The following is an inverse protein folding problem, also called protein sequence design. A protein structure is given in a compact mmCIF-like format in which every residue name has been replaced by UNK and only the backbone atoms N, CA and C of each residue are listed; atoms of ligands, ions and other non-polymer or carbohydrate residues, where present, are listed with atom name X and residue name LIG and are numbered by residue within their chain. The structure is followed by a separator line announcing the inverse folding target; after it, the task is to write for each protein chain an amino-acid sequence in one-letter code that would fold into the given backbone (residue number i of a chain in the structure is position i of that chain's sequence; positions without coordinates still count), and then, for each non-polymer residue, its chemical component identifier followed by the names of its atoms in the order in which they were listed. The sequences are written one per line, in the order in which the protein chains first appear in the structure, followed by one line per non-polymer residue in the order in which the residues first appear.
data_IF_267350752976
#
_entry.id   IF_267350752976
#
_cell.length_a   1.000
_cell.length_b   1.000
_cell.length_c   1.000
_cell.angle_alpha   90.00
_cell.angle_beta   90.00
_cell.angle_gamma   90.00
#
_symmetry.space_group_name_H-M   'P 1'
#
loop_
_entity.id
_entity.type
_entity.pdbx_description
1 polymer ?
#
# COMPACT_ATOMS: atom_id res chain seq x y z
N UNK A 1 16.01 13.25 -16.52
CA UNK A 1 14.95 13.18 -17.14
C UNK A 1 14.45 14.11 -16.56
N UNK A 2 13.33 14.24 -17.21
CA UNK A 2 12.22 15.36 -16.99
C UNK A 2 11.26 15.10 -15.74
N UNK A 3 11.73 15.76 -14.61
CA UNK A 3 10.86 16.41 -13.30
C UNK A 3 9.33 16.38 -13.42
N UNK A 4 8.29 15.44 -13.17
CA UNK A 4 7.03 15.59 -13.08
C UNK A 4 6.77 16.35 -11.48
N UNK A 5 7.60 16.12 -10.95
CA UNK A 5 7.36 17.11 -9.57
C UNK A 5 8.29 17.87 -9.44
N UNK A 6 7.45 19.64 -9.25
CA UNK A 6 8.42 20.84 -9.31
C UNK A 6 8.92 20.79 -7.77
N UNK A 7 10.34 21.78 -7.83
CA UNK A 7 10.83 21.60 -6.76
C UNK A 7 10.55 22.11 -4.93
N UNK A 8 9.35 22.57 -5.49
CA UNK A 8 8.61 22.86 -3.92
C UNK A 8 7.87 21.67 -3.39
N UNK A 9 6.98 21.14 -4.14
CA UNK A 9 6.57 19.61 -4.23
C UNK A 9 7.76 18.50 -3.97
N UNK A 10 8.92 18.53 -4.59
CA UNK A 10 9.78 18.30 -3.86
C UNK A 10 10.19 18.25 -2.40
N UNK A 11 10.49 19.54 -1.83
CA UNK A 11 11.03 19.75 -1.31
C UNK A 11 10.26 19.87 0.26
N UNK A 12 8.69 19.73 -0.37
CA UNK A 12 7.60 19.73 0.68
C UNK A 12 7.84 18.02 1.28
N UNK A 13 7.04 17.32 0.05
CA UNK A 13 7.65 15.47 0.43
C UNK A 13 8.98 15.13 1.47
N UNK A 14 10.05 15.92 1.22
CA UNK A 14 10.95 15.74 2.00
C UNK A 14 10.63 16.28 3.46
N UNK A 15 10.02 17.47 3.82
CA UNK A 15 10.43 18.06 5.17
C UNK A 15 9.10 17.73 5.70
N UNK A 16 7.77 17.41 4.77
CA UNK A 16 6.20 17.08 5.32
C UNK A 16 6.08 15.56 5.43
N UNK A 17 6.99 15.01 4.40
CA UNK A 17 6.85 13.62 4.07
C UNK A 17 5.67 13.22 3.58
N UNK A 18 5.00 13.89 2.67
CA UNK A 18 3.81 13.39 2.09
C UNK A 18 3.46 14.35 1.05
N UNK A 19 2.59 14.13 0.12
CA UNK A 19 1.91 14.75 -1.28
C UNK A 19 0.95 14.49 -1.17
N UNK A 20 -0.56 15.00 -1.74
CA UNK A 20 -1.95 14.83 -1.87
C UNK A 20 -2.26 15.37 -2.92
N UNK A 21 -3.25 15.00 -3.67
CA UNK A 21 -3.61 15.62 -4.58
C UNK A 21 -3.46 15.48 -5.74
N UNK A 22 -2.51 14.78 -6.35
CA UNK A 22 -1.99 14.46 -7.48
C UNK A 22 -2.94 13.83 -8.49
N UNK A 23 -3.11 14.73 -9.66
CA UNK A 23 -4.17 14.07 -10.52
C UNK A 23 -3.50 13.13 -11.69
N UNK A 24 -3.89 12.00 -11.15
CA UNK A 24 -3.06 10.72 -12.41
C UNK A 24 -4.13 9.89 -13.28
N UNK A 25 -4.79 9.50 -12.63
CA UNK A 25 -5.93 8.04 -13.35
C UNK A 25 -7.23 9.58 -13.79
N UNK A 26 -8.08 9.06 -14.47
CA UNK A 26 -8.91 9.64 -15.53
C UNK A 26 -10.10 9.03 -14.19
N UNK A 27 -11.33 9.37 -14.13
CA UNK A 27 -12.28 9.00 -13.66
C UNK A 27 -13.03 7.56 -14.73
N UNK A 28 -12.76 7.67 -15.48
CA UNK A 28 -12.96 6.32 -16.76
C UNK A 28 -12.26 5.34 -16.61
N UNK A 29 -10.77 5.52 -15.90
CA UNK A 29 -10.26 4.60 -15.29
C UNK A 29 -10.21 3.94 -13.88
N UNK A 30 -10.25 4.86 -13.16
CA UNK A 30 -11.09 4.70 -12.01
C UNK A 30 -12.57 3.52 -12.04
N UNK A 31 -13.59 3.94 -12.41
CA UNK A 31 -14.37 2.97 -12.54
C UNK A 31 -14.43 1.95 -13.30
N UNK A 32 -13.45 1.70 -14.28
CA UNK A 32 -13.39 0.48 -15.20
C UNK A 32 -12.68 -0.44 -13.98
N UNK A 33 -11.85 -0.07 -13.15
CA UNK A 33 -11.08 -0.38 -12.13
C UNK A 33 -12.10 -1.17 -11.01
N UNK A 34 -13.30 -0.02 -10.92
CA UNK A 34 -13.59 -0.28 -9.60
C UNK A 34 -15.04 -1.46 -10.27
N UNK A 35 -15.40 -1.52 -11.38
CA UNK A 35 -16.21 -2.42 -12.24
C UNK A 35 -15.69 -4.22 -12.02
N UNK A 36 -14.48 -3.76 -12.67
CA UNK A 36 -13.43 -5.16 -12.23
C UNK A 36 -13.16 -5.83 -10.70
N UNK A 37 -13.21 -4.87 -10.04
CA UNK A 37 -13.19 -5.52 -8.19
C UNK A 37 -14.54 -5.83 -8.09
N UNK A 38 -15.51 -5.19 -8.17
CA UNK A 38 -17.15 -5.39 -8.15
C UNK A 38 -17.50 -7.04 -8.67
N UNK A 39 -16.66 -6.82 -9.76
CA UNK A 39 -17.24 -8.04 -10.48
C UNK A 39 -16.39 -8.84 -9.85
N UNK A 40 -15.45 -9.07 -9.49
CA UNK A 40 -14.75 -10.28 -9.15
C UNK A 40 -14.87 -10.06 -7.31
N UNK A 41 -15.34 -9.52 -6.86
CA UNK A 41 -16.18 -9.77 -5.68
C UNK A 41 -17.45 -10.79 -5.57
N UNK A 42 -18.43 -10.18 -6.55
CA UNK A 42 -19.58 -10.78 -6.94
C UNK A 42 -19.04 -12.51 -7.77
N UNK A 43 -17.98 -12.96 -8.32
CA UNK A 43 -17.61 -13.77 -8.37
C UNK A 43 -17.49 -15.12 -7.69
N UNK A 44 -16.41 -14.43 -7.03
CA UNK A 44 -15.47 -15.19 -6.00
C UNK A 44 -15.73 -14.38 -4.41
N UNK A 45 -17.00 -14.21 -3.37
CA UNK A 45 -17.38 -13.83 -2.79
C UNK A 45 -16.43 -14.45 -1.47
N UNK A 46 -16.19 -15.68 -1.34
CA UNK A 46 -15.24 -16.06 -0.20
C UNK A 46 -13.69 -16.05 -0.75
N UNK A 47 -13.39 -15.53 -1.45
CA UNK A 47 -11.95 -15.41 -1.91
C UNK A 47 -11.60 -13.41 -1.44
N UNK A 48 -12.55 -13.13 -1.63
CA UNK A 48 -12.69 -11.42 -1.54
C UNK A 48 -11.36 -10.75 -0.19
N UNK A 49 -11.34 -12.01 0.91
CA UNK A 49 -10.72 -11.12 2.13
C UNK A 49 -8.82 -11.33 1.91
N UNK A 50 -8.58 -12.75 1.25
CA UNK A 50 -7.26 -12.87 1.10
C UNK A 50 -6.85 -12.14 -0.45
N UNK A 51 -7.69 -12.56 -1.12
CA UNK A 51 -7.16 -11.59 -2.78
C UNK A 51 -6.33 -10.59 -3.11
N UNK A 52 -7.97 -9.68 -2.24
CA UNK A 52 -7.57 -7.94 -2.58
C UNK A 52 -6.44 -7.42 -1.21
N UNK A 53 -5.85 -8.55 -0.43
CA UNK A 53 -5.18 -8.60 0.78
C UNK A 53 -3.73 -8.21 0.25
N UNK A 54 -2.60 -8.39 0.73
CA UNK A 54 -1.19 -8.26 0.86
C UNK A 54 -0.90 -9.05 -0.86
N UNK A 55 0.19 -8.42 -1.44
CA UNK A 55 0.66 -8.54 -3.00
C UNK A 55 -0.86 -9.00 -4.19
N UNK A 56 -2.41 -8.11 -3.89
CA UNK A 56 -2.81 -8.58 -4.71
C UNK A 56 -2.58 -8.17 -6.12
N UNK A 57 -1.76 -7.27 -6.85
CA UNK A 57 -0.46 -7.53 -7.54
C UNK A 57 -0.02 -8.20 -8.64
N UNK A 58 0.17 -9.61 -7.83
CA UNK A 58 0.28 -10.97 -8.16
C UNK A 58 -0.99 -11.59 -8.56
N UNK A 59 -1.85 -11.71 -8.62
CA UNK A 59 -2.88 -11.97 -8.53
C UNK A 59 -4.63 -11.34 -9.80
N UNK A 60 -3.77 -10.01 -9.74
CA UNK A 60 -4.58 -9.55 -10.70
C UNK A 60 -3.90 -8.47 -12.03
N UNK A 61 -3.82 -8.98 -13.29
CA UNK A 61 -3.20 -7.94 -14.65
C UNK A 61 -3.61 -7.07 -14.66
N UNK A 62 -5.31 -6.52 -14.35
CA UNK A 62 -5.63 -5.32 -13.93
C UNK A 62 -5.33 -4.38 -12.51
N UNK A 63 -4.83 -5.05 -11.84
CA UNK A 63 -4.26 -4.19 -10.41
C UNK A 63 -2.89 -3.95 -11.23
N UNK A 64 -1.81 -4.51 -11.63
CA UNK A 64 -0.85 -4.54 -12.29
C UNK A 64 -0.84 -3.35 -13.11
N UNK A 65 -1.83 -3.29 -14.01
CA UNK A 65 -1.67 -2.22 -15.08
C UNK A 65 -1.76 -1.12 -14.38
N UNK A 66 -2.61 -0.90 -13.60
CA UNK A 66 -3.47 0.46 -12.48
C UNK A 66 -1.78 1.06 -11.80
N UNK A 67 -0.79 -0.59 -11.06
CA UNK A 67 0.16 -0.12 -10.05
C UNK A 67 1.35 0.32 -11.13
N UNK A 68 1.42 0.25 -12.81
CA UNK A 68 2.22 0.17 -13.66
C UNK A 68 2.20 1.28 -14.26
N UNK A 69 1.22 2.15 -13.52
CA UNK A 69 1.02 3.53 -15.00
C UNK A 69 1.96 4.56 -15.17
N UNK A 70 2.13 4.82 -16.58
CA UNK A 70 3.44 5.64 -16.88
C UNK A 70 3.22 6.89 -15.66
N UNK A 71 2.53 7.61 -16.01
CA UNK A 71 2.76 8.88 -15.09
C UNK A 71 2.62 8.45 -13.67
N UNK A 72 1.97 7.69 -12.99
CA UNK A 72 2.37 7.41 -11.73
C UNK A 72 3.95 7.26 -11.09
N UNK A 73 4.17 6.18 -12.16
CA UNK A 73 5.63 5.87 -11.74
C UNK A 73 7.02 6.57 -12.38
N UNK A 74 6.63 8.01 -13.27
CA UNK A 74 7.09 8.86 -13.27
C UNK A 74 7.26 9.74 -11.72
N UNK A 75 6.04 9.61 -11.34
CA UNK A 75 5.80 10.71 -10.10
C UNK A 75 7.00 9.74 -8.91
N UNK A 76 6.73 8.38 -9.16
CA UNK A 76 7.54 7.80 -7.80
C UNK A 76 9.23 7.65 -8.01
N UNK A 77 9.10 7.53 -9.29
CA UNK A 77 10.79 8.26 -9.51
C UNK A 77 11.46 9.21 -9.59
N UNK A 78 10.54 9.96 -9.24
CA UNK A 78 10.78 11.64 -8.83
C UNK A 78 11.44 11.51 -7.44
N UNK A 79 11.27 10.78 -6.60
CA UNK A 79 10.58 10.48 -5.14
C UNK A 79 12.05 9.44 -4.35
N UNK A 80 11.84 8.37 -5.22
CA UNK A 80 13.00 7.24 -4.57
C UNK A 80 14.17 6.78 -6.07
N UNK A 81 14.37 7.49 -7.21
CA UNK A 81 14.59 7.60 -8.07
C UNK A 81 14.39 6.40 -9.34
N UNK A 82 15.39 6.19 -10.35
CA UNK A 82 15.37 5.59 -11.30
C UNK A 82 14.45 4.01 -11.46
N UNK A 83 15.36 3.24 -10.38
CA UNK A 83 15.08 2.12 -10.41
C UNK A 83 13.97 1.55 -9.06
N UNK A 84 12.78 1.19 -9.78
CA UNK A 84 11.47 0.83 -9.26
C UNK A 84 11.15 -0.15 -8.54
N UNK A 85 11.24 -0.69 -8.19
CA UNK A 85 10.14 -1.96 -7.32
C UNK A 85 8.88 -1.97 -6.70
N UNK A 86 7.70 -2.81 -6.96
CA UNK A 86 6.63 -2.72 -6.56
C UNK A 86 6.50 -3.77 -5.44
N UNK A 87 6.54 -3.41 -4.61
CA UNK A 87 6.59 -4.56 -3.08
C UNK A 87 5.17 -4.91 -2.41
N UNK A 88 4.50 -3.89 -2.81
CA UNK A 88 3.01 -4.81 -2.42
C UNK A 88 2.16 -3.67 -3.00
N UNK A 89 0.80 -4.29 -3.46
CA UNK A 89 -0.84 -4.02 -3.76
C UNK A 89 -1.70 -4.50 -2.51
N UNK A 90 -2.55 -3.76 -1.93
CA UNK A 90 -3.21 -4.00 -1.01
C UNK A 90 -4.71 -3.58 -1.11
N UNK A 91 -5.75 -3.86 -1.53
CA UNK A 91 -7.21 -2.75 -1.63
C UNK A 91 -7.27 -2.11 0.30
N UNK A 92 -7.75 -0.88 0.27
CA UNK A 92 -8.18 -0.63 1.56
C UNK A 92 -9.66 0.09 1.34
N UNK A 93 -10.82 -0.84 1.04
CA UNK A 93 -12.23 -0.56 1.13
C UNK A 93 -12.83 -0.08 2.35
N UNK A 94 -14.03 1.00 2.47
CA UNK A 94 -14.72 0.73 3.44
C UNK A 94 -16.07 0.70 3.48
N UNK A 95 -16.46 -0.37 3.94
CA UNK A 95 -18.22 0.35 3.40
C UNK A 95 -19.03 1.10 3.91
N UNK A 96 -20.43 1.37 3.56
CA UNK A 96 -21.11 2.44 4.44
C UNK A 96 -21.19 2.13 5.46
N UNK A 97 -21.17 3.08 6.30
CA UNK A 97 -21.24 2.80 7.83
C UNK A 97 -20.59 2.00 8.34
N UNK A 98 -19.50 1.90 7.99
CA UNK A 98 -18.55 0.75 8.07
C UNK A 98 -17.36 0.80 9.62
N UNK A 99 -17.05 0.50 10.42
CA UNK A 99 -16.32 0.20 11.49
C UNK A 99 -15.19 0.10 11.23
N UNK A 100 -14.69 -0.22 10.27
CA UNK A 100 -12.78 0.11 9.34
C UNK A 100 -12.36 0.92 9.85
N UNK A 101 -11.37 1.03 10.86
CA UNK A 101 -10.02 2.35 10.92
C UNK A 101 -8.81 1.48 11.12
N UNK A 102 -8.36 2.84 11.17
CA UNK A 102 -6.53 2.21 10.75
C UNK A 102 -6.30 3.22 11.87
N UNK A 103 -5.71 2.72 13.00
CA UNK A 103 -5.20 3.33 14.13
C UNK A 103 -3.73 4.28 13.53
N UNK A 104 -3.09 4.79 14.39
CA UNK A 104 -1.71 5.96 14.17
C UNK A 104 -0.47 4.77 13.89
N UNK A 105 0.06 4.91 12.75
CA UNK A 105 1.34 4.17 12.78
C UNK A 105 2.34 4.50 11.88
N UNK A 106 3.36 4.27 11.66
CA UNK A 106 4.40 3.88 10.57
C UNK A 106 4.82 2.68 9.97
N UNK A 107 4.71 2.69 9.11
CA UNK A 107 5.13 1.21 7.87
C UNK A 107 6.05 1.08 8.44
N UNK A 108 7.16 1.57 8.95
CA UNK A 108 8.68 1.84 9.01
C UNK A 108 9.11 1.02 10.09
N UNK A 109 8.15 1.48 11.25
CA UNK A 109 8.06 0.27 12.54
C UNK A 109 8.29 -1.06 12.29
N UNK A 110 7.65 -1.79 11.22
CA UNK A 110 8.11 -3.35 10.89
C UNK A 110 8.77 -3.35 9.65
N UNK A 111 8.92 -2.50 8.61
CA UNK A 111 9.25 -3.26 7.57
C UNK A 111 10.31 -2.04 7.48
N UNK A 112 11.68 -2.42 8.09
CA UNK A 112 12.54 -1.53 7.72
C UNK A 112 13.56 -1.16 6.77
N UNK A 113 13.66 -0.34 6.35
CA UNK A 113 14.38 -0.20 4.20
C UNK A 113 14.54 0.97 4.53
N UNK A 114 16.14 0.79 3.76
CA UNK A 114 16.89 1.87 3.75
C UNK A 114 17.72 2.05 2.32
N UNK A 115 17.36 2.93 1.24
CA UNK A 115 16.66 4.28 1.59
C UNK A 115 15.28 3.91 1.72
N UNK A 116 14.31 4.98 2.18
CA UNK A 116 12.86 4.89 2.70
C UNK A 116 11.91 4.61 0.89
N UNK A 117 11.21 3.57 1.82
CA UNK A 117 9.77 3.15 0.67
C UNK A 117 9.21 4.40 0.66
N UNK A 118 8.11 4.51 -0.81
CA UNK A 118 7.04 5.20 -0.20
C UNK A 118 5.77 4.63 -0.73
N UNK A 119 4.72 5.21 0.08
CA UNK A 119 3.40 4.22 -0.20
C UNK A 119 2.73 5.63 -0.99
N UNK A 120 1.95 4.87 -2.18
CA UNK A 120 1.15 5.35 -2.92
C UNK A 120 -0.38 4.89 -2.89
N UNK A 121 -1.13 6.33 -2.24
CA UNK A 121 -2.96 5.80 -2.26
C UNK A 121 -3.28 6.08 -3.27
N UNK A 122 -3.86 5.11 -3.88
CA UNK A 122 -4.93 5.66 -5.20
C UNK A 122 -6.07 5.93 -4.70
N UNK A 123 -7.01 7.01 -5.11
CA UNK A 123 -8.31 7.08 -5.04
C UNK A 123 -9.26 6.88 -5.82
N UNK A 124 -9.76 5.46 -6.04
CA UNK A 124 -10.42 4.97 -6.60
C UNK A 124 -12.04 5.71 -6.67
N UNK A 125 -12.34 6.07 -5.63
CA UNK A 125 -13.18 6.63 -5.45
C UNK A 125 -13.14 8.14 -4.56
N UNK A 126 -13.90 8.88 -4.71
CA UNK A 126 -13.52 10.17 -3.53
C UNK A 126 -13.19 9.91 -1.95
N UNK A 127 -12.23 10.33 -1.25
CA UNK A 127 -12.16 9.99 -0.12
C UNK A 127 -12.05 11.23 0.42
N UNK A 128 -13.22 11.42 1.42
CA UNK A 128 -13.33 12.17 2.00
C UNK A 128 -12.74 12.37 4.01
N UNK A 129 -13.27 13.52 4.69
CA UNK A 129 -13.50 12.93 5.95
C UNK A 129 -14.40 12.70 6.74
N UNK A 130 -15.81 12.27 6.18
CA UNK A 130 -16.56 11.70 6.20
C UNK A 130 -16.33 10.56 5.65
N UNK A 131 -15.65 9.65 5.02
CA UNK A 131 -15.61 8.47 4.46
C UNK A 131 -14.44 8.09 5.01
N UNK A 132 -13.89 8.02 5.80
CA UNK A 132 -12.80 8.41 6.55
C UNK A 132 -11.74 7.99 5.85
N UNK A 133 -10.97 9.56 5.42
CA UNK A 133 -9.77 9.41 4.17
C UNK A 133 -8.80 9.24 5.30
N UNK A 134 -7.39 9.05 4.28
CA UNK A 134 -6.01 8.56 5.32
C UNK A 134 -5.93 10.23 5.50
N UNK A 135 -5.37 10.00 6.75
CA UNK A 135 -4.60 11.25 7.57
C UNK A 135 -3.61 11.16 8.01
N UNK A 136 -2.84 11.91 8.07
CA UNK A 136 -0.92 12.23 8.09
C UNK A 136 -0.82 13.57 9.49
N UNK A 137 0.48 12.92 9.95
CA UNK A 137 1.05 14.15 10.41
C UNK A 137 2.38 14.19 10.09
N UNK A 138 2.38 15.87 9.35
CA UNK A 138 3.54 16.33 8.77
C UNK A 138 4.48 16.02 9.51
N UNK A 139 5.54 16.06 9.09
CA UNK A 139 6.98 16.30 9.58
C UNK A 139 7.20 15.13 10.68
N UNK A 140 6.45 14.06 10.68
CA UNK A 140 6.72 12.35 11.38
C UNK A 140 7.38 11.82 10.83
N UNK A 141 8.23 11.84 9.12
CA UNK A 141 8.62 11.03 8.51
C UNK A 141 10.55 11.05 9.15
N UNK A 142 10.69 11.89 9.77
CA UNK A 142 12.38 12.08 10.04
C UNK A 142 12.58 11.48 11.11
N UNK A 143 11.71 10.80 11.55
CA UNK A 143 12.37 9.43 13.14
C UNK A 143 10.87 8.52 13.18
N UNK A 144 11.62 7.30 13.04
CA UNK A 144 10.75 6.41 13.86
C UNK A 144 10.13 6.77 15.18
N UNK A 145 9.04 6.64 15.61
CA UNK A 145 8.44 6.79 16.91
C UNK A 145 8.45 5.51 17.68
N UNK A 146 8.39 5.43 18.99
CA UNK A 146 8.08 4.20 19.95
C UNK A 146 6.42 4.28 19.75
N UNK A 147 6.78 2.62 19.58
CA UNK A 147 5.25 1.82 19.15
C UNK A 147 4.85 0.91 20.31
N UNK A 148 4.06 0.41 19.94
CA UNK A 148 3.77 -0.90 20.57
C UNK A 148 2.61 -1.59 19.55
N UNK A 149 2.57 -2.94 20.05
CA UNK A 149 1.68 -4.00 19.20
C UNK A 149 0.32 -4.09 19.49
N UNK A 150 -0.71 -4.38 19.09
CA UNK A 150 -2.13 -4.54 19.65
C UNK A 150 -2.75 -5.54 18.14
N UNK A 151 -3.62 -6.03 18.34
CA UNK A 151 -4.22 -7.10 17.87
C UNK A 151 -5.42 -6.35 17.03
N UNK A 152 -5.55 -6.28 15.67
CA UNK A 152 -6.45 -5.95 14.82
C UNK A 152 -6.90 -6.46 13.71
N UNK A 153 -8.26 -7.49 14.05
CA UNK A 153 -8.59 -8.34 12.91
C UNK A 153 -7.67 -9.28 13.01
N UNK A 154 -7.31 -9.89 13.82
CA UNK A 154 -6.55 -11.32 13.92
C UNK A 154 -4.97 -10.78 13.48
N UNK A 155 -4.39 -9.81 13.36
CA UNK A 155 -3.25 -9.29 13.03
C UNK A 155 -2.77 -8.27 14.08
N UNK A 156 -1.23 -8.54 14.10
CA UNK A 156 -0.63 -7.57 14.99
C UNK A 156 -0.59 -6.38 14.20
N UNK A 157 -0.51 -5.16 14.70
CA UNK A 157 -0.34 -3.92 14.00
C UNK A 157 0.32 -3.20 14.83
N UNK A 158 1.42 -2.40 14.19
CA UNK A 158 1.93 -1.17 15.33
C UNK A 158 1.13 0.12 15.26
N UNK A 159 1.07 0.49 16.30
CA UNK A 159 0.84 1.63 17.04
C UNK A 159 1.50 2.44 18.02
N UNK A 160 1.53 3.86 17.03
CA UNK A 160 2.45 4.66 17.50
C UNK A 160 2.24 5.20 19.30
N UNK A 161 2.88 5.39 19.94
CA UNK A 161 2.04 5.50 22.06
C UNK A 161 1.95 6.73 21.49
N UNK A 162 2.50 7.98 21.49
CA UNK A 162 1.66 8.97 21.51
C UNK A 162 1.87 9.76 20.13
N UNK A 163 0.72 10.46 20.00
CA UNK A 163 -0.08 11.40 18.71
C UNK A 163 0.06 12.75 18.68
N UNK A 164 0.14 13.52 18.58
CA UNK A 164 -0.63 14.94 18.83
C UNK A 164 -1.95 14.76 17.57
N UNK A 165 -2.85 14.23 17.44
CA UNK A 165 -3.56 14.51 16.76
C UNK A 165 -3.86 16.12 16.23
N UNK A 166 -3.83 17.01 16.53
CA UNK A 166 -3.81 18.21 16.56
C UNK A 166 -3.63 19.10 15.30
N UNK A 167 -2.01 18.31 15.13
CA UNK A 167 -1.41 18.73 14.20
C UNK A 167 -1.80 17.74 12.83
N UNK A 168 -2.64 16.78 12.82
CA UNK A 168 -3.13 15.68 11.95
C UNK A 168 -3.60 17.07 10.32
N UNK A 169 -3.18 16.31 9.11
CA UNK A 169 -4.01 17.03 8.01
C UNK A 169 -4.72 15.49 7.29
N UNK A 170 -5.90 15.98 7.18
CA UNK A 170 -6.37 15.30 6.31
C UNK A 170 -6.47 15.57 4.73
N UNK A 171 -5.83 14.00 4.25
CA UNK A 171 -5.91 13.46 2.93
C UNK A 171 -7.07 13.63 2.10
N UNK A 172 -7.78 14.62 1.84
CA UNK A 172 -8.61 14.17 0.90
C UNK A 172 -8.73 14.48 -0.37
N UNK A 173 -9.14 13.34 -0.90
CA UNK A 173 -9.24 13.17 -2.47
C UNK A 173 -10.01 12.64 -3.22
N UNK A 174 -10.14 13.41 -4.26
CA UNK A 174 -10.96 13.52 -5.47
C UNK A 174 -10.80 11.91 -6.23
N UNK A 175 -11.55 11.04 -6.84
CA UNK A 175 -11.10 10.00 -7.58
C UNK A 175 -10.47 10.36 -8.77
N UNK A 176 -9.46 9.62 -8.83
CA UNK A 176 -8.22 9.80 -10.08
C UNK A 176 -7.45 10.28 -9.32
N UNK A 177 -7.55 11.16 -8.33
CA UNK A 177 -6.37 11.96 -7.81
C UNK A 177 -5.71 10.45 -6.55
N UNK A 178 -3.87 10.88 -6.12
CA UNK A 178 -2.83 9.83 -5.76
C UNK A 178 -2.33 11.31 -4.31
N UNK A 179 -2.62 10.31 -3.50
CA UNK A 179 -1.70 10.37 -2.24
C UNK A 179 -0.39 9.56 -2.50
N UNK A 180 0.84 10.35 -1.56
CA UNK A 180 2.13 9.53 -1.58
C UNK A 180 2.75 10.46 -0.47
N UNK A 181 3.07 9.49 0.73
CA UNK A 181 3.71 9.77 1.66
C UNK A 181 4.66 8.72 1.74
N UNK A 182 6.29 8.77 2.72
CA UNK A 182 7.15 8.21 3.00
C UNK A 182 6.51 7.17 4.21
N UNK A 183 7.33 6.34 4.22
CA UNK A 183 6.79 5.09 5.12
C UNK A 183 6.93 5.28 6.88
N UNK A 184 7.99 6.24 6.69
CA UNK A 184 8.04 6.87 8.24
C UNK A 184 6.86 7.67 8.58
N UNK A 185 5.99 8.33 7.67
CA UNK A 185 4.81 9.43 8.04
C UNK A 185 3.97 8.51 8.84
N UNK A 186 3.89 9.09 10.01
CA UNK A 186 2.86 8.65 10.88
C UNK A 186 1.58 8.78 10.07
N UNK A 187 0.32 7.80 10.23
CA UNK A 187 -0.70 8.17 9.25
C UNK A 187 -1.60 7.09 9.98
N UNK A 188 -2.69 7.63 9.39
CA UNK A 188 -4.12 6.28 10.37
C UNK A 188 -5.29 7.16 9.00
N UNK A 189 -6.40 6.25 9.37
CA UNK A 189 -7.79 6.25 9.06
C UNK A 189 -9.15 6.64 10.04
N UNK A 190 -9.94 7.07 10.32
CA UNK A 190 -11.07 6.65 10.89
C UNK A 190 -12.20 6.03 10.20
N UNK A 191 -12.98 5.43 10.98
CA UNK A 191 -14.19 4.90 10.17
C UNK A 191 -15.20 5.37 8.77
N UNK A 192 -15.54 4.77 8.26
CA UNK A 192 -16.65 5.36 6.92
C UNK A 192 -18.00 5.61 7.99
N UNK A 193 -18.36 7.05 8.02
CA UNK A 193 -19.55 7.60 8.46
C UNK A 193 -20.64 7.93 7.23
N UNK A 194 -20.43 7.56 5.98
CA UNK A 194 -20.97 8.67 4.75
C UNK A 194 -21.90 6.69 4.23
N UNK A 195 -22.53 7.42 3.03
CA UNK A 195 -23.61 6.23 2.72
C UNK A 195 -22.69 5.89 1.54
N UNK A 196 -21.40 6.58 1.41
CA UNK A 196 -20.67 5.83 0.09
C UNK A 196 -19.68 4.88 0.22
N UNK A 197 -19.63 4.11 -0.33
CA UNK A 197 -18.24 3.40 -0.48
C UNK A 197 -17.14 4.04 -0.43
N UNK A 198 -15.65 3.88 0.03
CA UNK A 198 -14.73 4.19 -0.49
C UNK A 198 -14.13 3.43 -0.46
N UNK A 199 -13.29 3.45 -1.76
CA UNK A 199 -12.61 2.46 -2.52
C UNK A 199 -11.44 3.12 -2.85
N UNK A 200 -10.26 2.24 -2.23
CA UNK A 200 -8.64 2.96 -2.77
C UNK A 200 -7.66 1.62 -3.29
N UNK A 201 -6.83 1.67 -3.69
CA UNK A 201 -5.76 0.82 -3.81
C UNK A 201 -4.50 1.51 -3.44
N UNK A 202 -3.42 0.84 -2.34
CA UNK A 202 -2.45 1.14 -1.92
C UNK A 202 -1.26 0.33 -2.18
N UNK A 203 -0.35 1.39 -2.89
CA UNK A 203 0.89 0.75 -2.99
C UNK A 203 2.16 1.11 -2.61
N UNK A 204 3.17 0.14 -2.25
CA UNK A 204 4.30 0.23 -2.00
C UNK A 204 5.30 0.10 -2.86
N UNK A 205 6.04 1.23 -3.11
CA UNK A 205 7.47 1.35 -4.12
C UNK A 205 8.69 1.21 -3.41
N UNK A 206 9.42 0.38 -3.07
CA UNK A 206 10.77 0.72 -2.70
C UNK A 206 12.15 0.94 -4.22
N UNK A 207 12.85 1.76 -3.71
CA UNK A 207 14.44 1.71 -4.67
C UNK A 207 14.49 0.56 -4.43
N UNK A 208 14.64 -0.13 -5.55
CA UNK A 208 15.64 -1.21 -6.22
C UNK A 208 17.19 -1.46 -5.15
N UNK A 209 18.23 -0.08 -5.23
CA UNK A 209 18.99 -0.09 -3.86
C UNK A 209 19.05 -0.45 -3.01
N UNK A 210 17.17 -0.26 -1.99
CA UNK A 210 17.17 -0.15 -0.44
C UNK A 210 17.44 -1.50 -0.17
N UNK A 211 18.32 -1.37 1.27
CA UNK A 211 18.75 -2.51 1.94
C UNK A 211 17.40 -3.15 3.14
N UNK A 212 16.84 -4.25 3.13
CA UNK A 212 16.50 -4.24 4.35
C UNK A 212 16.99 -4.92 5.58
N UNK A 213 16.53 -4.65 6.63
CA UNK A 213 16.99 -4.51 7.82
C UNK A 213 16.63 -6.26 8.50
N UNK A 214 15.80 -6.54 7.93
CA UNK A 214 15.16 -8.22 8.63
C UNK A 214 14.52 -8.74 7.30
N UNK A 215 15.04 -10.29 7.17
CA UNK A 215 14.36 -11.09 6.03
C UNK A 215 15.44 -10.25 4.42
N UNK A 216 14.57 -11.12 3.57
CA UNK A 216 15.05 -11.07 2.04
C UNK A 216 13.61 -11.17 1.32
N UNK A 217 12.76 -9.24 1.49
CA UNK A 217 11.80 -9.56 0.54
C UNK A 217 11.93 -9.52 -1.03
N UNK A 218 10.61 -9.40 -1.48
CA UNK A 218 10.60 -9.36 -3.16
C UNK A 218 9.82 -8.67 -3.53
N UNK A 219 9.97 -7.95 -4.74
CA UNK A 219 9.02 -6.75 -5.31
C UNK A 219 8.99 -7.47 -6.82
N UNK A 220 7.96 -6.20 -7.53
CA UNK A 220 8.14 -6.66 -9.53
C UNK A 220 9.08 -5.76 -9.87
N UNK A 221 9.78 -5.69 -10.47
CA UNK A 221 10.82 -5.04 -11.44
C UNK A 221 9.74 -3.97 -12.03
N UNK A 222 9.61 -2.87 -11.28
CA UNK A 222 8.36 -1.71 -12.29
C UNK A 222 8.87 -0.76 -13.25
N UNK A 223 10.24 -0.43 -13.09
CA UNK A 223 11.43 0.53 -13.77
C UNK A 223 12.88 0.16 -13.75
N UNK A 224 13.49 0.39 -14.52
CA UNK A 224 15.04 0.27 -13.85
C UNK A 224 15.24 -0.86 -14.37
N UNK A 225 16.18 -1.03 -13.28
CA UNK A 225 17.09 -2.22 -12.82
C UNK A 225 17.17 -2.46 -11.52
N UNK A 226 17.18 -4.19 -11.59
CA UNK A 226 18.00 -4.49 -10.17
C UNK A 226 19.05 -5.46 -10.70
N UNK A 227 20.27 -4.52 -10.69
CA UNK A 227 21.35 -4.84 -10.77
C UNK A 227 22.30 -5.90 -10.00
N UNK A 228 21.54 -5.18 -8.31
CA UNK A 228 22.35 -5.49 -7.08
C UNK A 228 21.75 -6.68 -6.32
N UNK A 229 20.65 -7.26 -7.26
CA UNK A 229 19.87 -8.28 -6.65
C UNK A 229 19.49 -8.49 -4.85
N UNK A 230 19.03 -7.18 -4.90
CA UNK A 230 18.76 -6.92 -2.81
C UNK A 230 17.39 -7.93 -2.38
N UNK A 231 16.52 -7.83 -3.79
CA UNK A 231 15.49 -7.93 -3.64
C UNK A 231 15.41 -9.55 -4.56
N UNK A 232 14.17 -9.88 -4.06
CA UNK A 232 13.68 -11.62 -4.75
C UNK A 232 12.62 -10.76 -5.72
N UNK A 233 12.77 -11.38 -7.26
CA UNK A 233 12.08 -11.45 -8.49
C UNK A 233 10.94 -11.86 -8.46
N UNK A 234 9.32 -11.02 -8.52
CA UNK A 234 8.63 -11.10 -8.51
C UNK A 234 7.93 -11.25 -9.83
N UNK A 235 7.18 -12.14 -10.26
CA UNK A 235 6.55 -12.29 -11.97
C UNK A 235 5.37 -11.47 -11.74
N UNK A 236 5.63 -10.83 -13.10
CA UNK A 236 4.02 -10.25 -13.46
C UNK A 236 2.95 -11.09 -13.52
N UNK A 237 1.95 -11.17 -13.21
CA UNK A 237 0.39 -11.73 -12.99
C UNK A 237 -0.12 -12.27 -14.38
N UNK A 238 -0.05 -13.35 -15.05
CA UNK A 238 -0.45 -14.10 -16.48
C UNK A 238 -2.30 -13.67 -16.80
N UNK A 239 -2.60 -13.10 -16.64
CA UNK A 239 -4.17 -12.98 -16.73
C UNK A 239 -4.47 -12.57 -15.18
N UNK A 240 -5.90 -12.63 -14.48
CA UNK A 240 -6.08 -12.13 -13.56
C UNK A 240 -7.14 -13.59 -12.49
N UNK A 241 -6.66 -14.06 -11.65
CA UNK A 241 -6.58 -14.90 -10.64
C UNK A 241 -7.26 -16.41 -11.16
N UNK A 242 -5.36 -16.65 -11.80
CA UNK A 242 -5.50 -17.79 -12.45
C UNK A 242 -4.69 -18.96 -11.42
N UNK A 243 -5.14 -20.50 -11.62
CA UNK A 243 -4.21 -20.70 -10.39
C UNK A 243 -2.45 -20.77 -10.31
N UNK A 244 -2.12 -20.33 -11.32
CA UNK A 244 -0.58 -20.32 -11.78
C UNK A 244 -0.35 -18.84 -10.54
N UNK A 245 -0.80 -17.92 -10.91
CA UNK A 245 -0.94 -16.55 -9.63
C UNK A 245 -0.94 -16.71 -8.35
N UNK A 246 -2.00 -17.43 -8.25
CA UNK A 246 -2.63 -17.73 -6.92
C UNK A 246 -1.19 -18.85 -5.87
N UNK A 247 -0.94 -19.95 -6.90
CA UNK A 247 0.31 -20.80 -6.60
C UNK A 247 1.70 -19.70 -5.86
N UNK A 248 2.00 -19.19 -7.14
CA UNK A 248 2.73 -18.32 -7.54
C UNK A 248 2.77 -16.73 -5.81
N UNK A 249 1.85 -16.28 -6.11
CA UNK A 249 1.79 -15.44 -5.32
C UNK A 249 1.40 -16.28 -3.19
N UNK A 250 1.50 -17.20 -3.38
CA UNK A 250 1.25 -18.45 -1.83
C UNK A 250 2.84 -18.34 -1.94
N UNK A 251 3.82 -18.77 -3.06
CA UNK A 251 4.96 -19.43 -2.30
C UNK A 251 5.89 -18.52 -2.27
N UNK A 252 5.96 -16.87 -2.38
CA UNK A 252 6.35 -15.56 -2.29
C UNK A 252 5.57 -15.22 -0.86
N UNK A 253 4.43 -15.41 -0.39
CA UNK A 253 4.01 -15.08 0.43
C UNK A 253 4.73 -16.14 1.83
N UNK A 254 4.86 -17.01 1.45
CA UNK A 254 5.50 -18.18 2.44
C UNK A 254 7.07 -17.69 2.52
N UNK A 255 7.97 -17.15 1.77
CA UNK A 255 9.16 -16.96 1.74
C UNK A 255 9.35 -15.68 2.56
N UNK A 256 8.15 -14.62 2.86
CA UNK A 256 8.40 -13.80 3.97
C UNK A 256 8.34 -13.73 5.69
N UNK A 257 8.89 -13.32 6.21
CA UNK A 257 9.29 -13.37 7.83
C UNK A 257 8.06 -13.08 8.55
N UNK A 258 7.50 -13.98 8.83
CA UNK A 258 6.05 -13.81 10.31
C UNK A 258 6.13 -12.69 10.17
N UNK A 259 6.92 -12.12 11.41
CA UNK A 259 7.11 -10.50 11.83
C UNK A 259 6.55 -9.63 10.89
N UNK A 260 6.84 -9.81 9.26
CA UNK A 260 6.82 -8.78 8.35
C UNK A 260 5.25 -8.45 7.89
N UNK A 261 4.58 -10.09 7.66
CA UNK A 261 3.01 -10.34 7.32
C UNK A 261 1.98 -10.35 8.58
N UNK A 262 2.56 -10.19 9.85
CA UNK A 262 1.40 -10.71 10.50
C UNK A 262 1.83 -10.37 11.99
N UNK A 263 3.29 -9.66 12.52
CA UNK A 263 3.74 -9.75 13.91
C UNK A 263 3.99 -11.26 13.86
N UNK A 264 4.50 -11.42 15.39
CA UNK A 264 4.74 -12.64 16.27
C UNK A 264 3.77 -13.37 16.18
N UNK A 265 3.60 -14.18 15.56
CA UNK A 265 2.19 -15.07 16.16
C UNK A 265 2.19 -16.01 17.53
N UNK A 266 1.31 -15.96 17.80
CA UNK A 266 1.25 -16.79 18.91
C UNK A 266 2.22 -18.02 18.75
N UNK A 267 3.05 -18.79 19.50
CA UNK A 267 3.51 -20.40 18.94
C UNK A 267 1.86 -21.05 18.79
N UNK A 268 1.82 -21.83 17.51
CA UNK A 268 0.18 -22.59 17.56
C UNK A 268 -0.61 -21.97 16.56
N UNK A 269 -0.30 -20.66 15.93
CA UNK A 269 -1.41 -19.74 15.35
C UNK A 269 -0.74 -19.79 13.51
N UNK A 270 -1.21 -20.82 13.03
CA UNK A 270 -0.70 -20.67 11.11
C UNK A 270 -1.61 -19.66 10.48
N UNK A 271 -1.01 -18.89 9.81
CA UNK A 271 -1.16 -17.67 8.91
C UNK A 271 -2.25 -18.06 8.41
N UNK A 272 -3.48 -17.57 8.57
CA UNK A 272 -5.13 -18.09 7.67
C UNK A 272 -4.81 -18.78 6.31
N UNK A 273 -3.55 -18.07 5.54
CA UNK A 273 -3.40 -17.97 3.84
C UNK A 273 -3.25 -19.84 4.40
N UNK A 274 -2.48 -20.34 5.04
CA UNK A 274 -2.18 -21.70 4.94
C UNK A 274 -3.10 -22.68 4.89
N UNK A 275 -4.19 -22.52 5.23
CA UNK A 275 -5.21 -23.66 4.93
C UNK A 275 -6.29 -23.63 4.38
N UNK A 276 -5.78 -22.91 3.65
CA UNK A 276 -7.40 -23.17 2.28
C UNK A 276 -6.74 -23.87 1.22
N UNK A 277 -7.13 -24.72 1.32
CA UNK A 277 -7.26 -25.93 0.25
C UNK A 277 -8.04 -25.39 -0.84
N UNK A 278 -7.48 -25.53 -1.78
CA UNK A 278 -8.08 -25.22 -3.61
C UNK A 278 -8.34 -26.73 -4.15
#
# INVERSE_FOLDING_TARGET
MAKFLSESQLGHFQSQGFLAGLDVFSIEQCEKFRTRTEEFEHHYPEEVSWALDIKCNLLFDWVYELSTFPLLLDIVSDLIGPDVLLTNSIFRIKEPFGSTHYGWHQDAARIQVNPAFVIVYISISDSTTENGCLRVIPGSNQQIKPFYLTSYADRQVARVNEVDESSAVDMVLQQGQVGIFDCNTIHGSSSNNSRNRRFALVNDYSPAIAQQSVGTGSGQLVRGSNSRKLWGEEPKPQGSFTQGNIIGRRMILNTYPENVLMGPLEKGQQPSFADQQF
#
